data_IF_009173056904
#
_entry.id   IF_009173056904
#
_cell.length_a   1.000
_cell.length_b   1.000
_cell.length_c   1.000
_cell.angle_alpha   90.00
_cell.angle_beta   90.00
_cell.angle_gamma   90.00
#
_symmetry.space_group_name_H-M   'P 1'
#
loop_
_entity.id
_entity.type
_entity.pdbx_description
1 polymer ?
#
# COMPACT_ATOMS: atom_id res chain seq x y z
N UNK A 1 5.96 -10.44 -19.07
CA UNK A 1 5.18 -9.09 -18.00
C UNK A 1 5.41 -8.52 -18.02
N UNK A 2 5.16 -6.99 -18.66
CA UNK A 2 5.24 -5.87 -18.15
C UNK A 2 5.21 -5.48 -17.02
N UNK A 3 6.96 -5.04 -16.39
CA UNK A 3 7.58 -4.91 -14.95
C UNK A 3 6.96 -3.73 -13.99
N UNK A 4 5.58 -2.76 -15.24
CA UNK A 4 5.00 -1.80 -14.81
C UNK A 4 3.44 -2.08 -14.05
N UNK A 5 2.64 -3.57 -14.17
CA UNK A 5 1.62 -3.30 -14.07
C UNK A 5 1.44 -3.47 -12.27
N UNK A 6 2.03 -3.32 -11.47
CA UNK A 6 1.95 -2.87 -9.91
C UNK A 6 1.78 -1.62 -9.85
N UNK A 7 2.43 -0.75 -10.77
CA UNK A 7 2.27 0.64 -10.78
C UNK A 7 0.94 1.22 -11.42
N UNK A 8 0.46 0.30 -12.73
CA UNK A 8 -0.67 0.84 -13.01
C UNK A 8 -2.07 0.23 -12.66
N UNK A 9 -1.86 -0.81 -11.59
CA UNK A 9 -3.20 -1.28 -10.80
C UNK A 9 -3.28 -0.66 -9.99
N UNK A 10 -2.49 -0.19 -9.24
CA UNK A 10 -2.10 0.42 -8.10
C UNK A 10 -3.30 2.48 -8.46
N UNK A 11 -2.37 2.78 -9.74
CA UNK A 11 -3.46 4.06 -10.52
C UNK A 11 -4.83 3.55 -10.67
N UNK A 12 -4.83 2.38 -11.31
CA UNK A 12 -6.13 2.31 -11.40
C UNK A 12 -7.08 2.32 -9.96
N UNK A 13 -6.70 1.39 -9.37
CA UNK A 13 -7.23 0.92 -8.02
C UNK A 13 -7.47 2.45 -7.15
N UNK A 14 -6.54 3.01 -7.52
CA UNK A 14 -7.05 4.67 -6.52
C UNK A 14 -7.86 5.69 -7.13
N UNK A 15 -8.21 5.32 -8.61
CA UNK A 15 -9.28 5.98 -9.31
C UNK A 15 -10.56 5.54 -8.68
N UNK A 16 -10.98 3.58 -8.72
CA UNK A 16 -12.00 3.50 -8.46
C UNK A 16 -12.18 3.43 -6.76
N UNK A 17 -11.22 3.46 -6.21
CA UNK A 17 -11.63 3.91 -4.23
C UNK A 17 -12.11 5.45 -4.25
N UNK A 18 -11.22 6.41 -5.57
CA UNK A 18 -12.26 7.46 -5.53
C UNK A 18 -13.39 8.07 -5.39
N UNK A 19 -14.25 7.22 -6.39
CA UNK A 19 -15.10 6.94 -7.22
C UNK A 19 -15.95 6.38 -5.87
N UNK A 20 -15.56 4.76 -5.60
CA UNK A 20 -16.37 4.43 -4.32
C UNK A 20 -16.55 5.39 -3.11
N UNK A 21 -15.08 6.26 -2.96
CA UNK A 21 -15.27 7.27 -1.57
C UNK A 21 -16.69 8.27 -2.13
N UNK A 22 -16.97 8.68 -3.35
CA UNK A 22 -18.18 9.81 -3.62
C UNK A 22 -19.57 9.17 -2.95
N UNK A 23 -19.71 7.67 -2.71
CA UNK A 23 -20.45 6.99 -2.26
C UNK A 23 -20.69 6.98 -0.66
N UNK A 24 -19.35 6.65 -0.14
CA UNK A 24 -18.98 6.15 1.44
C UNK A 24 -18.52 7.34 2.02
N UNK A 25 -17.75 8.07 1.56
CA UNK A 25 -16.65 8.83 2.04
C UNK A 25 -15.46 8.61 2.05
N UNK A 26 -14.22 9.31 1.31
CA UNK A 26 -12.95 8.21 1.94
C UNK A 26 -12.93 7.84 3.42
N UNK A 27 -12.75 8.77 4.45
CA UNK A 27 -13.01 7.97 5.84
C UNK A 27 -13.39 6.88 6.07
N UNK A 28 -14.53 6.59 5.21
CA UNK A 28 -15.09 5.11 5.39
C UNK A 28 -14.45 3.75 4.37
N UNK A 29 -13.39 4.17 3.85
CA UNK A 29 -12.61 3.23 3.38
C UNK A 29 -11.51 2.24 3.75
N UNK A 30 -10.99 1.04 3.69
CA UNK A 30 -9.98 0.89 4.11
C UNK A 30 -9.18 -0.37 3.24
N UNK A 31 -7.99 -0.64 3.55
CA UNK A 31 -7.35 -1.46 3.10
C UNK A 31 -7.55 -2.80 1.87
N UNK A 32 -8.71 -3.81 2.70
CA UNK A 32 -9.20 -4.42 2.05
C UNK A 32 -9.99 -4.30 0.90
N UNK A 33 -10.92 -2.97 1.17
CA UNK A 33 -11.36 -2.49 -0.47
C UNK A 33 -10.36 -2.15 -1.48
N UNK A 34 -9.42 -1.13 -1.16
CA UNK A 34 -8.24 -0.95 -1.90
C UNK A 34 -7.58 -2.02 -2.79
N UNK A 35 -7.29 -3.14 -1.75
CA UNK A 35 -6.44 -4.56 -2.32
C UNK A 35 -7.65 -5.34 -3.54
N UNK A 36 -8.96 -4.67 -3.31
CA UNK A 36 -9.99 -5.68 -4.19
C UNK A 36 -10.13 -4.60 -5.59
N UNK A 37 -9.88 -3.23 -5.30
CA UNK A 37 -10.06 -2.96 -6.25
C UNK A 37 -8.60 -2.77 -7.41
N UNK A 38 -7.70 -3.09 -6.30
CA UNK A 38 -6.17 -3.78 -7.31
C UNK A 38 -6.37 -5.02 -7.40
N UNK A 39 -6.94 -5.64 -7.25
CA UNK A 39 -6.91 -7.29 -7.94
C UNK A 39 -8.14 -7.00 -9.10
N UNK A 40 -8.68 -6.18 -9.52
CA UNK A 40 -9.71 -6.05 -10.22
C UNK A 40 -9.02 -5.20 -11.03
N UNK A 41 -8.42 -4.08 -11.06
CA UNK A 41 -7.47 -3.72 -12.17
C UNK A 41 -6.44 -4.45 -12.68
N UNK A 42 -5.55 -5.63 -12.09
CA UNK A 42 -5.07 -6.33 -11.96
C UNK A 42 -5.44 -7.18 -13.14
N UNK A 43 -6.77 -7.69 -13.12
CA UNK A 43 -6.92 -8.54 -14.31
C UNK A 43 -7.38 -8.32 -15.60
N UNK A 44 -7.46 -6.92 -15.69
CA UNK A 44 -7.75 -5.98 -16.96
C UNK A 44 -6.20 -5.80 -17.41
N UNK A 45 -5.09 -5.61 -16.71
CA UNK A 45 -3.52 -5.48 -17.25
C UNK A 45 -2.88 -7.14 -17.47
N UNK A 46 -3.17 -8.23 -16.82
CA UNK A 46 -2.25 -8.98 -16.95
C UNK A 46 -3.68 -10.52 -17.71
N UNK A 47 -3.08 -11.22 -17.99
CA UNK A 47 -3.53 -12.73 -18.17
C UNK A 47 -4.12 -13.34 -17.81
N UNK A 48 -5.61 -13.64 -17.18
CA UNK A 48 -5.87 -14.95 -16.36
C UNK A 48 -4.99 -14.89 -15.19
N UNK A 49 -4.87 -13.87 -14.05
CA UNK A 49 -3.91 -13.81 -13.08
C UNK A 49 -4.68 -14.58 -12.21
N UNK A 50 -3.76 -15.40 -11.48
CA UNK A 50 -4.06 -15.58 -9.94
C UNK A 50 -4.09 -15.17 -8.67
N UNK A 51 -5.22 -15.17 -7.72
CA UNK A 51 -4.39 -14.43 -6.49
C UNK A 51 -4.56 -15.31 -5.47
N UNK A 52 -4.02 -14.94 -3.76
CA UNK A 52 -3.82 -15.89 -3.09
C UNK A 52 -4.14 -14.25 -1.88
N UNK A 53 -5.09 -14.32 -1.65
CA UNK A 53 -4.65 -12.88 0.10
C UNK A 53 -4.61 -13.61 0.83
N UNK A 54 -4.00 -12.82 1.85
CA UNK A 54 -3.39 -13.66 2.53
C UNK A 54 -2.70 -14.51 3.12
N UNK A 55 -1.52 -14.86 1.72
CA UNK A 55 -0.64 -15.44 1.67
C UNK A 55 0.27 -15.85 2.18
N UNK A 56 0.42 -16.76 3.00
CA UNK A 56 1.60 -17.03 4.45
C UNK A 56 1.19 -15.68 5.02
N UNK A 57 2.10 -14.97 5.09
CA UNK A 57 2.27 -13.29 6.11
C UNK A 57 1.81 -12.31 5.14
N UNK A 58 1.79 -12.74 3.90
CA UNK A 58 1.67 -11.61 2.59
C UNK A 58 -0.05 -11.37 2.33
N UNK A 59 0.13 -9.47 1.80
CA UNK A 59 -1.17 -9.92 1.88
C UNK A 59 -1.56 -10.34 0.56
N UNK A 60 -1.23 -10.23 -0.42
CA UNK A 60 -1.21 -10.77 -1.89
C UNK A 60 -0.30 -11.57 -2.57
N UNK A 61 -0.32 -12.74 -2.91
CA UNK A 61 0.14 -13.23 -3.96
C UNK A 61 0.05 -13.46 -5.68
N UNK A 62 0.22 -12.89 -6.17
CA UNK A 62 -0.33 -12.70 -7.89
C UNK A 62 0.71 -13.47 -8.80
N UNK A 63 0.07 -14.50 -9.54
CA UNK A 63 0.83 -15.47 -10.66
C UNK A 63 -0.36 -15.25 -11.57
N UNK A 64 0.83 -14.76 -12.69
CA UNK A 64 0.32 -14.75 -13.94
C UNK A 64 1.24 -14.98 -15.00
N UNK A 65 1.20 -15.59 -16.26
CA UNK A 65 2.39 -16.06 -17.12
C UNK A 65 3.47 -17.33 -16.40
N UNK A 66 4.41 -17.00 -16.59
CA UNK A 66 5.12 -17.64 -15.55
C UNK A 66 6.44 -17.17 -14.36
N UNK A 67 5.48 -15.81 -14.22
CA UNK A 67 6.06 -15.15 -13.20
C UNK A 67 5.41 -15.40 -11.42
N UNK A 68 5.42 -14.93 -10.40
CA UNK A 68 4.91 -14.82 -9.20
C UNK A 68 5.48 -13.42 -8.63
N UNK A 69 4.60 -12.59 -7.94
CA UNK A 69 4.48 -11.75 -7.53
C UNK A 69 4.05 -11.38 -5.87
N UNK A 70 4.78 -11.05 -4.87
CA UNK A 70 4.34 -10.75 -3.33
C UNK A 70 4.29 -9.18 -3.41
N UNK A 71 3.00 -8.78 -2.90
CA UNK A 71 2.57 -7.96 -2.75
C UNK A 71 2.46 -7.47 -1.46
N UNK A 72 2.77 -6.13 -0.93
CA UNK A 72 1.82 -5.77 0.66
C UNK A 72 1.37 -4.35 0.51
N UNK A 73 0.43 -4.08 1.36
CA UNK A 73 -0.46 -2.97 1.32
C UNK A 73 -0.13 -2.15 2.49
N UNK A 74 -0.44 -0.75 2.03
CA UNK A 74 -0.10 -0.02 3.48
C UNK A 74 -1.04 0.89 3.25
N UNK A 75 -2.59 1.12 3.72
CA UNK A 75 -3.39 2.02 3.44
C UNK A 75 -3.94 2.85 4.47
N UNK A 76 -3.23 4.09 4.59
CA UNK A 76 -3.45 5.11 5.54
C UNK A 76 -4.27 6.19 5.32
N UNK A 77 -5.05 6.14 5.85
CA UNK A 77 -6.29 7.13 6.08
C UNK A 77 -6.47 7.42 8.03
N UNK A 78 -6.51 8.89 7.62
CA UNK A 78 -7.00 9.65 9.17
C UNK A 78 -8.59 9.79 9.10
N UNK A 79 -8.87 9.05 10.21
CA UNK A 79 -10.36 8.97 10.20
C UNK A 79 -10.97 9.58 11.58
N UNK A 80 -12.22 10.19 11.69
CA UNK A 80 -12.91 9.91 13.10
C UNK A 80 -13.03 8.54 13.31
N UNK A 81 -13.37 8.01 14.58
CA UNK A 81 -13.79 6.88 14.99
C UNK A 81 -15.45 7.45 15.60
N UNK A 82 -15.99 6.85 15.95
CA UNK A 82 -17.37 6.27 16.59
C UNK A 82 -17.45 5.17 17.85
N UNK A 83 -18.63 5.90 18.79
CA UNK A 83 -18.51 4.87 19.90
C UNK A 83 -19.92 4.45 19.21
N UNK A 84 -20.37 2.73 20.47
CA UNK A 84 -21.92 2.66 19.75
C UNK A 84 -23.21 3.90 21.09
N UNK A 85 -22.93 4.72 20.48
CA UNK A 85 -23.84 6.25 20.97
C UNK A 85 -23.73 7.16 20.04
N UNK A 86 -22.72 6.42 19.12
CA UNK A 86 -22.24 7.71 17.91
C UNK A 86 -21.76 8.81 18.03
N UNK A 87 -21.06 9.69 19.65
CA UNK A 87 -20.20 10.14 20.20
C UNK A 87 -18.72 10.05 19.06
N UNK A 88 -18.14 11.02 19.15
CA UNK A 88 -16.86 11.21 18.88
C UNK A 88 -15.96 10.08 19.38
N UNK A 89 -15.11 9.51 19.15
CA UNK A 89 -14.15 8.61 19.51
C UNK A 89 -13.01 9.35 19.18
N UNK A 90 -11.45 8.51 19.53
CA UNK A 90 -10.23 9.27 18.68
C UNK A 90 -10.05 8.85 17.58
N UNK A 91 -9.47 9.53 16.94
CA UNK A 91 -9.12 9.41 15.43
C UNK A 91 -8.25 8.01 14.92
N UNK A 92 -8.55 7.14 14.34
CA UNK A 92 -7.52 6.58 13.75
C UNK A 92 -6.61 6.39 12.62
N UNK A 93 -5.58 6.11 12.29
CA UNK A 93 -4.69 5.84 10.94
C UNK A 93 -3.99 7.50 10.48
N UNK A 94 -3.82 8.25 11.27
CA UNK A 94 -3.33 9.33 11.01
C UNK A 94 -1.26 9.63 11.42
N UNK A 95 -0.91 9.15 10.73
CA UNK A 95 0.74 9.60 10.74
C UNK A 95 1.51 9.55 12.24
N UNK A 96 1.92 8.62 12.48
CA UNK A 96 2.84 7.94 13.88
C UNK A 96 3.97 7.33 13.81
N UNK A 97 4.73 7.42 14.91
CA UNK A 97 5.80 6.47 14.98
C UNK A 97 5.69 4.90 14.95
N UNK A 98 4.40 4.98 15.18
CA UNK A 98 3.90 3.12 15.22
C UNK A 98 3.26 2.95 13.66
N UNK A 99 3.15 3.71 13.09
CA UNK A 99 2.54 3.37 11.70
C UNK A 99 4.07 3.01 10.50
N UNK A 100 5.02 4.55 10.82
CA UNK A 100 6.27 4.44 10.77
C UNK A 100 6.82 3.18 10.59
N UNK A 101 7.03 2.47 12.14
CA UNK A 101 7.34 1.25 12.43
C UNK A 101 7.15 -0.40 11.84
N UNK A 102 5.39 -0.13 12.02
CA UNK A 102 5.46 -0.78 10.58
C UNK A 102 5.12 -1.22 9.56
N UNK A 103 5.43 0.06 8.67
CA UNK A 103 6.14 0.38 7.44
C UNK A 103 7.29 -0.18 6.98
N UNK A 104 8.26 0.19 7.92
CA UNK A 104 9.60 -0.10 7.79
C UNK A 104 9.55 -1.98 8.78
N UNK A 105 9.41 -2.51 9.27
CA UNK A 105 8.95 -3.90 9.07
C UNK A 105 8.30 -4.77 7.94
N UNK A 106 7.40 -3.86 7.23
CA UNK A 106 6.99 -4.59 6.18
C UNK A 106 8.12 -4.12 5.04
N UNK A 107 8.56 -3.48 4.87
CA UNK A 107 9.58 -3.49 3.96
C UNK A 107 11.11 -4.68 4.12
N UNK A 108 11.23 -4.11 5.15
CA UNK A 108 12.63 -5.83 5.79
C UNK A 108 12.39 -6.77 5.33
N UNK A 109 10.50 -7.28 5.88
CA UNK A 109 9.92 -8.25 5.50
C UNK A 109 10.06 -9.07 3.82
N UNK A 110 10.12 -8.03 3.41
CA UNK A 110 10.16 -8.08 1.49
C UNK A 110 11.19 -8.56 1.30
N UNK A 111 12.39 -7.85 1.87
CA UNK A 111 13.88 -7.93 1.81
C UNK A 111 13.96 -9.32 1.93
N UNK A 112 13.77 -9.37 3.23
CA UNK A 112 14.36 -10.84 3.66
C UNK A 112 14.25 -12.18 3.95
N UNK A 113 12.63 -12.40 3.76
CA UNK A 113 12.25 -13.22 3.41
C UNK A 113 12.54 -14.06 1.99
N UNK A 114 13.18 -14.68 2.03
CA UNK A 114 13.57 -16.02 0.73
C UNK A 114 12.02 -17.20 0.32
N UNK A 115 11.72 -16.75 -0.76
CA UNK A 115 10.59 -17.56 -1.04
C UNK A 115 11.02 -18.16 -2.48
N UNK A 116 11.44 -19.64 -3.10
CA UNK A 116 11.77 -19.77 -3.97
C UNK A 116 10.43 -19.77 -4.97
N UNK A 117 10.82 -19.18 -6.32
CA UNK A 117 9.81 -18.86 -7.57
C UNK A 117 9.09 -18.06 -7.37
N UNK A 118 9.49 -17.34 -6.29
CA UNK A 118 9.25 -15.27 -6.39
C UNK A 118 9.76 -14.70 -6.93
N UNK A 119 9.30 -14.33 -7.84
CA UNK A 119 9.89 -13.10 -9.32
C UNK A 119 10.17 -11.67 -8.61
N UNK A 120 8.92 -11.14 -8.25
CA UNK A 120 8.79 -9.84 -7.87
C UNK A 120 8.47 -10.11 -6.62
N UNK A 121 8.49 -8.34 -5.65
CA UNK A 121 7.95 -8.05 -4.41
C UNK A 121 7.81 -6.51 -4.36
N UNK A 122 6.89 -6.16 -4.34
CA UNK A 122 6.72 -5.03 -4.20
C UNK A 122 5.36 -4.32 -2.52
N UNK A 123 5.62 -3.01 -2.42
CA UNK A 123 5.03 -2.71 -0.99
C UNK A 123 4.45 -1.50 -1.84
N UNK A 124 2.92 -1.18 -1.42
CA UNK A 124 2.03 -0.61 -2.76
C UNK A 124 1.22 0.28 -1.06
N UNK A 125 1.80 1.49 -0.84
CA UNK A 125 1.43 2.80 0.04
C UNK A 125 0.83 3.77 -0.83
N UNK A 126 -0.52 3.93 0.10
CA UNK A 126 -1.12 4.85 -0.14
C UNK A 126 -2.04 5.13 0.74
N UNK A 127 -1.65 7.05 0.92
CA UNK A 127 -2.57 7.91 1.86
C UNK A 127 -2.66 9.12 1.70
N UNK A 128 -3.58 9.40 2.27
CA UNK A 128 -4.46 11.25 2.12
C UNK A 128 -3.59 12.26 2.18
N UNK A 129 -3.49 12.99 1.65
CA UNK A 129 -2.69 13.67 0.80
C UNK A 129 -2.89 15.06 1.62
N UNK A 130 -4.28 15.55 2.54
CA UNK A 130 -4.67 16.74 3.01
C UNK A 130 -4.91 16.40 4.33
N UNK A 131 -3.88 15.29 4.98
CA UNK A 131 -4.07 15.69 6.49
C UNK A 131 -3.40 16.82 7.19
N UNK A 132 -3.70 17.85 6.79
CA UNK A 132 -4.08 19.19 7.65
C UNK A 132 -4.38 18.54 8.46
N UNK A 133 -3.32 18.64 9.76
CA UNK A 133 -3.69 18.52 11.32
C UNK A 133 -3.55 19.52 11.93
N UNK A 134 -4.67 19.87 12.44
CA UNK A 134 -4.58 21.51 13.08
C UNK A 134 -3.58 21.31 14.20
N UNK A 135 -2.40 22.04 14.32
CA UNK A 135 -1.70 22.03 15.59
C UNK A 135 0.01 21.76 15.02
N UNK A 136 0.48 23.20 15.60
CA UNK A 136 2.04 23.02 15.49
C UNK A 136 2.75 22.52 15.50
N UNK A 137 2.51 21.06 16.21
CA UNK A 137 3.20 19.75 16.58
C UNK A 137 3.03 18.22 15.48
N UNK A 138 1.89 18.23 14.23
CA UNK A 138 1.64 17.39 14.30
C UNK A 138 2.32 17.18 13.13
N UNK A 139 2.61 15.50 12.71
CA UNK A 139 3.22 14.87 11.41
C UNK A 139 2.17 14.35 10.59
N UNK A 140 2.13 15.39 9.22
CA UNK A 140 1.50 14.64 8.42
C UNK A 140 1.74 13.19 7.41
N UNK A 141 0.86 12.29 6.97
CA UNK A 141 1.41 11.33 6.00
C UNK A 141 2.29 11.55 5.09
N UNK A 142 1.56 13.11 4.39
CA UNK A 142 2.47 13.64 2.99
C UNK A 142 4.43 13.79 3.68
N UNK A 143 4.80 14.12 4.91
CA UNK A 143 5.86 14.56 5.67
C UNK A 143 6.62 13.06 5.68
N UNK A 144 6.26 12.21 6.24
CA UNK A 144 6.63 11.32 6.88
C UNK A 144 6.91 10.21 5.62
N UNK A 145 5.51 9.89 4.20
CA UNK A 145 5.70 9.20 3.52
C UNK A 145 6.23 10.16 1.99
N UNK A 146 5.68 11.24 2.29
CA UNK A 146 5.74 11.82 0.54
C UNK A 146 7.09 11.87 -0.08
N UNK A 147 8.63 11.73 0.50
CA UNK A 147 9.91 12.27 -0.09
C UNK A 147 10.58 10.90 -0.01
N UNK A 148 9.46 9.78 -0.10
CA UNK A 148 10.35 8.64 -0.16
C UNK A 148 10.77 8.11 -1.64
N UNK A 149 12.10 8.19 -2.29
CA UNK A 149 13.21 7.96 -3.38
C UNK A 149 13.89 6.58 -3.04
N UNK A 150 14.64 6.18 -3.88
CA UNK A 150 15.76 5.09 -4.12
C UNK A 150 16.83 5.13 -2.78
N UNK A 151 17.36 3.64 -2.13
CA UNK A 151 17.57 3.92 -0.80
C UNK A 151 18.26 2.78 -0.18
N UNK A 152 18.98 2.12 0.46
CA UNK A 152 19.64 0.91 0.80
C UNK A 152 18.29 0.22 0.70
N UNK A 153 17.27 0.38 1.55
CA UNK A 153 15.75 -0.67 1.67
C UNK A 153 15.19 -0.95 -0.04
N UNK A 154 14.96 0.37 -0.79
CA UNK A 154 14.18 -0.01 -1.68
C UNK A 154 14.88 0.69 -2.86
N UNK A 155 15.07 -0.52 -4.11
CA UNK A 155 15.65 -0.25 -5.36
C UNK A 155 14.89 1.01 -6.08
N UNK A 156 13.68 0.73 -6.39
CA UNK A 156 13.02 1.93 -7.26
C UNK A 156 11.27 1.89 -6.62
N UNK A 157 11.29 3.26 -6.39
CA UNK A 157 10.07 3.88 -6.19
C UNK A 157 9.40 4.77 -7.19
N UNK A 158 7.92 4.07 -7.57
CA UNK A 158 7.05 5.06 -8.37
C UNK A 158 6.53 6.08 -7.69
N UNK A 159 5.77 6.88 -7.63
CA UNK A 159 4.84 7.95 -7.02
C UNK A 159 3.75 8.47 -7.87
N UNK A 160 2.59 8.37 -7.26
CA UNK A 160 1.57 8.83 -7.78
C UNK A 160 0.73 9.97 -7.42
N UNK A 161 0.17 11.21 -7.61
CA UNK A 161 -0.87 11.42 -6.67
C UNK A 161 -2.35 11.34 -7.65
N UNK A 162 -3.17 11.17 -7.38
CA UNK A 162 -4.89 11.23 -7.70
C UNK A 162 -5.74 11.65 -6.90
N UNK A 163 -6.41 12.84 -7.35
CA UNK A 163 -7.68 13.68 -6.09
C UNK A 163 -6.53 14.12 -4.95
N UNK A 164 -7.15 14.02 -3.97
CA UNK A 164 -6.88 12.85 -2.32
C UNK A 164 -5.98 11.91 -2.52
N UNK A 165 -5.91 11.23 -2.96
CA UNK A 165 -4.79 10.37 -2.56
C UNK A 165 -3.13 10.73 -3.13
N UNK A 166 -2.01 10.32 -2.07
CA UNK A 166 -0.85 9.95 -2.79
C UNK A 166 -0.86 8.22 -2.82
N UNK A 167 0.16 7.55 -3.69
CA UNK A 167 0.42 6.58 -3.65
C UNK A 167 2.04 6.74 -3.95
N UNK A 168 2.59 5.27 -2.97
CA UNK A 168 4.43 5.03 -3.44
C UNK A 168 4.28 3.67 -3.48
N UNK A 169 4.34 3.18 -4.81
CA UNK A 169 4.94 1.64 -5.26
C UNK A 169 6.38 1.16 -5.03
N UNK A 170 7.08 -0.01 -3.95
CA UNK A 170 8.41 0.13 -3.71
C UNK A 170 8.74 -0.84 -4.34
N UNK A 171 9.92 -1.51 -4.69
CA UNK A 171 10.62 -2.19 -4.83
C UNK A 171 11.75 -2.36 -3.96
N UNK A 172 11.55 -3.31 -3.23
CA UNK A 172 12.53 -3.51 -1.97
C UNK A 172 14.02 -4.04 -2.37
N UNK A 173 14.84 -3.59 -2.02
CA UNK A 173 16.71 -3.93 -2.56
C UNK A 173 16.34 -5.52 -1.90
N UNK A 174 16.99 -6.62 -2.62
CA UNK A 174 17.37 -8.00 -2.45
C UNK A 174 18.28 -7.77 -1.02
N UNK A 175 17.21 -8.03 0.46
CA UNK A 175 18.34 -8.50 1.48
C UNK A 175 19.47 -9.57 1.12
N UNK A 176 20.70 -9.21 1.74
CA UNK A 176 21.76 -10.47 1.55
C UNK A 176 21.70 -11.34 2.56
N UNK A 177 20.32 -12.40 2.10
CA UNK A 177 19.92 -13.62 2.90
C UNK A 177 21.06 -14.63 2.54
N UNK A 178 22.32 -14.36 3.54
CA UNK A 178 22.74 -15.53 4.07
C UNK A 178 21.73 -16.50 4.62
N UNK A 179 20.93 -17.71 4.71
CA UNK A 179 20.16 -18.25 5.89
C UNK A 179 21.14 -20.10 5.85
N UNK A 180 22.38 -19.44 7.17
CA UNK A 180 22.61 -20.70 7.26
C UNK A 180 21.62 -21.02 8.46
#
# INVERSE_FOLDING_TARGET
MNEEWVPEATRLAMIRILEHAELVGLANTEEFTFRSFFMAAACELLDKPRFQTEWRTFDLLVQADDTASLIEFKYYMSRPTYRLDGSPGPRKGGASAKNEREFHACVQKLRTTAIDGIDQRRLVLVYHRDDHAPGRSSRSLHRSYGRLGPSASAARVWAFAHGALEARVLEPTPGSGRLG
#
